data_IF_387507256114
#
_entry.id   IF_387507256114
#
_cell.length_a   1.000
_cell.length_b   1.000
_cell.length_c   1.000
_cell.angle_alpha   90.00
_cell.angle_beta   90.00
_cell.angle_gamma   90.00
#
_symmetry.space_group_name_H-M   'P 1'
#
loop_
_entity.id
_entity.type
_entity.pdbx_description
1 polymer ?
#
# COMPACT_ATOMS: atom_id res chain seq x y z
N UNK A 1 9.96 16.14 -1.94
CA UNK A 1 9.74 15.63 -3.53
C UNK A 1 10.81 14.71 -3.55
N UNK A 2 12.41 14.26 -3.48
CA UNK A 2 13.19 13.28 -3.52
C UNK A 2 12.40 12.00 -2.69
N UNK A 3 12.27 12.47 -1.31
CA UNK A 3 11.75 11.53 -0.57
C UNK A 3 10.54 10.64 -1.31
N UNK A 4 9.61 11.40 -1.55
CA UNK A 4 8.34 11.00 -2.68
C UNK A 4 8.57 10.09 -4.08
N UNK A 5 9.52 10.48 -4.67
CA UNK A 5 10.22 9.74 -5.64
C UNK A 5 10.91 8.31 -5.61
N UNK A 6 11.79 8.76 -4.57
CA UNK A 6 12.56 7.35 -4.25
C UNK A 6 10.93 6.02 -3.77
N UNK A 7 10.47 6.83 -2.84
CA UNK A 7 9.33 5.62 -2.41
C UNK A 7 8.24 5.05 -3.47
N UNK A 8 7.79 6.12 -4.50
CA UNK A 8 7.62 5.41 -5.76
C UNK A 8 8.11 4.35 -6.32
N UNK A 9 9.23 5.00 -6.54
CA UNK A 9 10.86 3.45 -6.97
C UNK A 9 10.41 2.42 -6.41
N UNK A 10 10.82 2.87 -4.79
CA UNK A 10 10.57 1.41 -4.33
C UNK A 10 9.65 0.75 -4.45
N UNK A 11 8.07 1.84 -4.15
CA UNK A 11 7.07 0.72 -4.57
C UNK A 11 6.85 0.05 -5.94
N UNK A 12 7.09 0.96 -6.85
CA UNK A 12 7.60 0.29 -8.44
C UNK A 12 8.23 -1.28 -8.23
N UNK A 13 9.06 -1.63 -7.83
CA UNK A 13 10.52 -2.59 -7.85
C UNK A 13 9.42 -3.55 -6.92
N UNK A 14 8.74 -3.31 -5.81
CA UNK A 14 8.21 -4.62 -5.01
C UNK A 14 7.33 -5.21 -5.68
N UNK A 15 6.34 -3.97 -6.27
CA UNK A 15 5.33 -4.38 -7.24
C UNK A 15 5.21 -5.51 -8.81
N UNK A 16 6.32 -5.11 -9.12
CA UNK A 16 7.20 -6.23 -10.25
C UNK A 16 7.53 -7.54 -9.60
N UNK A 17 8.36 -7.56 -8.04
CA UNK A 17 8.69 -8.48 -7.53
C UNK A 17 7.27 -9.55 -7.31
N UNK A 18 6.08 -8.21 -6.73
CA UNK A 18 4.58 -9.32 -6.33
C UNK A 18 4.49 -9.93 -7.65
N UNK A 19 4.17 -9.15 -8.69
CA UNK A 19 3.85 -9.83 -9.96
C UNK A 19 4.51 -10.91 -10.38
N UNK A 20 5.78 -10.67 -10.89
CA UNK A 20 6.37 -12.33 -10.84
C UNK A 20 6.29 -13.28 -9.71
N UNK A 21 6.17 -13.42 -8.43
CA UNK A 21 6.15 -14.71 -7.51
C UNK A 21 4.99 -14.76 -7.87
N UNK A 22 3.63 -14.07 -7.50
CA UNK A 22 2.38 -14.49 -7.84
C UNK A 22 2.63 -15.51 -9.27
N UNK A 23 3.12 -15.09 -10.51
CA UNK A 23 2.52 -15.42 -11.45
C UNK A 23 3.13 -17.07 -11.40
N UNK A 24 4.84 -17.08 -10.95
CA UNK A 24 5.89 -18.22 -10.69
C UNK A 24 5.02 -19.25 -9.86
N UNK A 25 4.73 -18.52 -8.36
CA UNK A 25 4.38 -19.39 -7.98
C UNK A 25 3.31 -20.37 -7.60
N UNK A 26 1.98 -19.49 -8.60
CA UNK A 26 0.81 -20.53 -9.03
C UNK A 26 1.42 -21.17 -9.85
N UNK A 27 2.19 -20.70 -10.98
CA UNK A 27 2.58 -21.89 -12.09
C UNK A 27 2.92 -22.95 -11.64
N UNK A 28 3.69 -22.86 -10.77
CA UNK A 28 4.91 -23.93 -10.30
C UNK A 28 3.80 -25.19 -9.25
N UNK A 29 3.00 -24.52 -8.44
CA UNK A 29 1.62 -25.35 -7.56
C UNK A 29 0.62 -25.74 -8.69
N UNK A 30 1.09 -25.44 -9.80
CA UNK A 30 -0.42 -25.93 -10.95
C UNK A 30 -2.02 -25.32 -10.29
N UNK A 31 -1.92 -24.11 -9.48
CA UNK A 31 -3.22 -23.94 -9.01
C UNK A 31 -3.73 -21.96 -9.94
N UNK A 32 -4.61 -22.78 -10.23
CA UNK A 32 -5.48 -22.25 -11.39
C UNK A 32 -6.66 -21.00 -10.88
N UNK A 33 -7.42 -21.31 -9.66
CA UNK A 33 -8.06 -20.79 -8.91
C UNK A 33 -7.74 -18.91 -8.11
N UNK A 34 -8.79 -18.12 -7.36
CA UNK A 34 -8.63 -16.68 -7.39
C UNK A 34 -7.79 -17.28 -5.65
N UNK A 35 -6.70 -16.40 -5.98
CA UNK A 35 -6.10 -16.31 -4.42
C UNK A 35 -5.48 -14.85 -4.02
N UNK A 36 -5.51 -14.35 -3.28
CA UNK A 36 -4.78 -13.01 -2.30
C UNK A 36 -3.49 -12.77 -2.90
N UNK A 37 -2.48 -13.53 -3.30
CA UNK A 37 -1.49 -12.92 -4.42
C UNK A 37 -1.69 -12.50 -5.74
N UNK A 38 -3.01 -12.16 -6.33
CA UNK A 38 -3.22 -11.59 -7.07
C UNK A 38 -3.67 -9.88 -6.84
N UNK A 39 -3.80 -9.17 -5.70
CA UNK A 39 -3.86 -8.60 -5.36
C UNK A 39 -2.63 -7.45 -4.98
N UNK A 40 -1.38 -8.19 -4.44
CA UNK A 40 -0.73 -8.09 -4.22
C UNK A 40 0.12 -6.85 -4.94
N UNK A 41 0.53 -6.83 -6.26
CA UNK A 41 1.36 -6.03 -7.03
C UNK A 41 0.25 -4.80 -7.70
N UNK A 42 -0.95 -5.03 -7.37
CA UNK A 42 -1.35 -3.70 -7.72
C UNK A 42 -1.81 -2.86 -6.71
N UNK A 43 -1.65 -3.19 -5.40
CA UNK A 43 -1.96 -2.52 -3.85
C UNK A 43 -0.37 -1.63 -3.94
N UNK A 44 0.74 -2.39 -4.33
CA UNK A 44 1.82 -1.98 -4.33
C UNK A 44 2.20 -0.60 -5.44
N UNK A 45 1.57 -1.20 -6.66
CA UNK A 45 1.43 -0.11 -7.89
C UNK A 45 0.49 1.05 -7.62
N UNK A 46 -0.63 1.03 -7.18
CA UNK A 46 -1.72 2.11 -7.26
C UNK A 46 -1.56 2.49 -5.83
N UNK A 47 -1.04 2.23 -4.95
CA UNK A 47 -1.03 2.95 -3.24
C UNK A 47 0.15 2.93 -2.60
N UNK A 48 1.20 2.30 -3.86
CA UNK A 48 2.68 2.62 -3.43
C UNK A 48 2.91 3.82 -4.57
N UNK A 49 3.31 3.02 -6.03
CA UNK A 49 4.12 3.77 -6.52
C UNK A 49 3.01 5.11 -7.35
N UNK A 50 1.86 4.65 -7.62
CA UNK A 50 1.18 5.54 -8.26
C UNK A 50 0.68 7.26 -6.91
N UNK A 51 0.60 6.62 -6.22
CA UNK A 51 0.11 7.33 -5.32
C UNK A 51 1.62 8.08 -5.04
N UNK A 52 2.86 7.99 -4.39
CA UNK A 52 3.68 8.34 -4.46
C UNK A 52 4.17 9.68 -4.92
N UNK A 53 4.04 9.03 -6.82
CA UNK A 53 3.93 10.06 -7.71
C UNK A 53 3.15 11.33 -8.05
N UNK A 54 1.99 11.11 -7.32
CA UNK A 54 0.79 11.81 -7.10
C UNK A 54 1.40 13.16 -5.67
N UNK A 55 2.02 12.79 -5.13
CA UNK A 55 2.43 13.00 -4.39
C UNK A 55 3.58 14.23 -4.48
N UNK A 56 4.36 13.69 -5.37
CA UNK A 56 5.55 14.50 -5.90
C UNK A 56 5.30 15.75 -7.05
N UNK A 57 3.96 15.58 -7.85
CA UNK A 57 3.03 16.31 -8.53
C UNK A 57 1.84 17.38 -7.72
N UNK A 58 1.46 17.35 -6.15
CA UNK A 58 1.06 17.58 -5.38
C UNK A 58 2.17 18.62 -4.48
N UNK A 59 3.12 18.38 -4.47
CA UNK A 59 3.56 19.26 -3.60
C UNK A 59 4.81 20.02 -4.55
N UNK A 60 4.86 19.70 -5.76
CA UNK A 60 5.31 20.51 -6.53
C UNK A 60 4.59 21.92 -6.81
N UNK A 61 3.03 21.42 -6.56
CA UNK A 61 2.25 22.51 -6.97
C UNK A 61 1.82 23.24 -6.17
N UNK A 62 1.76 22.60 -4.55
CA UNK A 62 1.13 23.42 -3.39
C UNK A 62 2.09 23.09 -2.40
N UNK A 63 3.27 22.65 -2.30
CA UNK A 63 3.76 22.51 -0.93
C UNK A 63 3.19 21.94 0.20
N UNK A 64 2.73 21.34 0.08
CA UNK A 64 1.97 20.57 1.28
C UNK A 64 2.26 19.95 2.75
N UNK A 65 3.80 19.46 2.11
CA UNK A 65 4.87 18.98 3.16
C UNK A 65 5.12 19.78 4.32
N UNK A 66 4.94 19.80 5.82
CA UNK A 66 4.46 20.27 6.84
C UNK A 66 5.06 19.19 7.93
N UNK A 67 5.35 19.41 9.32
CA UNK A 67 6.44 19.14 10.34
C UNK A 67 5.39 17.32 10.50
N UNK A 68 3.99 17.37 10.70
CA UNK A 68 3.56 16.51 10.79
C UNK A 68 3.45 15.39 9.66
N UNK A 69 3.47 15.82 8.27
CA UNK A 69 3.91 14.93 7.50
C UNK A 69 4.87 13.46 7.31
N UNK A 70 5.67 13.82 7.75
CA UNK A 70 6.52 12.14 7.73
C UNK A 70 6.04 11.55 8.73
N UNK A 71 5.40 11.89 10.10
CA UNK A 71 5.11 10.82 10.60
C UNK A 71 3.62 9.87 10.09
N UNK A 72 2.77 11.17 9.68
CA UNK A 72 1.52 10.65 8.52
C UNK A 72 1.78 9.47 7.31
N UNK A 73 3.35 9.94 6.74
CA UNK A 73 3.70 9.25 6.23
C UNK A 73 4.01 7.64 6.31
N UNK A 74 4.77 7.72 7.53
CA UNK A 74 5.53 6.37 8.22
C UNK A 74 3.96 5.51 8.67
N UNK A 75 2.75 6.06 9.28
CA UNK A 75 2.09 5.07 8.91
C UNK A 75 1.30 4.73 7.83
N UNK A 76 1.45 5.56 6.72
CA UNK A 76 0.82 4.66 5.39
C UNK A 76 1.57 4.11 5.41
N UNK A 77 3.02 3.90 4.98
CA UNK A 77 3.79 2.63 4.64
C UNK A 77 3.77 1.42 6.06
N UNK A 78 3.58 1.78 7.19
CA UNK A 78 3.18 0.29 7.77
C UNK A 78 2.06 -0.30 7.20
N UNK A 79 0.93 0.20 7.09
CA UNK A 79 -0.30 0.12 7.19
C UNK A 79 -0.43 -0.82 5.73
N UNK A 80 0.15 0.19 4.72
CA UNK A 80 0.38 -0.45 3.06
C UNK A 80 0.58 -2.02 3.30
N UNK A 81 2.34 -1.85 3.78
CA UNK A 81 3.12 -3.40 4.01
C UNK A 81 2.38 -4.48 5.27
N UNK A 82 1.51 -4.07 6.29
CA UNK A 82 1.13 -4.73 6.33
C UNK A 82 -0.04 -5.66 5.98
N UNK A 83 -0.75 -4.51 5.19
CA UNK A 83 -1.89 -5.36 4.85
C UNK A 83 -1.22 -6.57 3.33
N UNK A 84 -0.37 -5.78 2.75
CA UNK A 84 0.19 -6.91 1.82
C UNK A 84 1.21 -7.79 2.11
N UNK A 85 1.73 -7.89 3.49
CA UNK A 85 2.08 -9.09 4.28
C UNK A 85 1.11 -9.97 4.13
N UNK A 86 0.00 -9.80 4.60
CA UNK A 86 -1.10 -10.81 5.09
C UNK A 86 -1.65 -10.77 3.47
N UNK A 87 -1.74 -10.39 2.25
CA UNK A 87 -2.30 -10.90 1.61
C UNK A 87 -1.18 -12.23 0.81
N UNK A 88 0.32 -11.29 0.75
CA UNK A 88 1.20 -12.92 0.96
C UNK A 88 0.84 -13.86 1.31
N UNK A 89 1.17 -14.24 3.26
CA UNK A 89 0.81 -14.98 3.75
C UNK A 89 -0.65 -15.72 3.50
N UNK A 90 -1.86 -15.01 3.31
CA UNK A 90 -3.09 -15.79 2.68
C UNK A 90 -3.09 -16.33 1.73
N UNK A 91 -2.16 -15.46 0.77
CA UNK A 91 -2.44 -16.01 -0.34
C UNK A 91 -1.40 -17.59 -0.49
N UNK A 92 -0.27 -17.40 0.00
CA UNK A 92 0.87 -18.58 -0.09
C UNK A 92 -0.77 -19.88 0.37
N UNK A 93 -1.11 -19.45 1.92
CA UNK A 93 -2.14 -20.79 1.81
C UNK A 93 -3.08 -21.12 1.35
N UNK A 94 -3.53 -19.96 0.00
CA UNK A 94 -4.53 -20.28 -0.71
C UNK A 94 -4.14 -21.78 -1.89
N UNK A 95 -2.63 -21.09 -2.37
CA UNK A 95 -1.87 -21.85 -3.16
C UNK A 95 -1.90 -23.19 -2.63
N UNK A 96 -1.00 -23.25 -1.12
CA UNK A 96 -0.52 -24.19 -1.02
C UNK A 96 -1.70 -25.32 -0.23
N UNK A 97 -2.90 -24.92 -0.34
CA UNK A 97 -4.10 -25.67 -0.13
C UNK A 97 -4.33 -26.15 1.52
N UNK A 98 -3.21 -25.33 2.39
CA UNK A 98 -2.73 -25.60 3.35
C UNK A 98 -4.52 -25.43 4.60
N UNK A 99 -5.25 -26.22 5.29
CA UNK A 99 -6.28 -25.63 6.29
C UNK A 99 -5.19 -25.05 7.58
N UNK A 100 -5.95 -23.96 7.79
CA UNK A 100 -5.70 -22.83 8.88
C UNK A 100 -6.66 -23.43 9.86
N UNK A 101 -6.31 -23.16 11.10
CA UNK A 101 -7.15 -23.46 12.43
C UNK A 101 -8.10 -21.84 12.29
N UNK A 102 -9.05 -22.00 13.21
CA UNK A 102 -9.73 -21.02 13.12
C UNK A 102 -9.24 -19.84 13.70
N UNK A 103 -8.47 -19.88 14.33
CA UNK A 103 -7.71 -18.64 15.20
C UNK A 103 -7.02 -18.57 14.17
N UNK A 104 -5.60 -19.10 13.70
CA UNK A 104 -5.12 -18.11 12.46
C UNK A 104 -5.89 -17.93 11.26
N UNK A 105 -6.86 -18.41 10.78
CA UNK A 105 -7.35 -17.37 9.82
C UNK A 105 -7.86 -15.91 10.52
N UNK A 106 -8.70 -16.29 11.83
CA UNK A 106 -9.04 -14.90 12.04
C UNK A 106 -8.04 -14.29 12.64
N UNK A 107 -6.86 -14.35 12.96
CA UNK A 107 -5.60 -13.47 13.14
C UNK A 107 -4.83 -13.16 11.72
N UNK A 108 -4.88 -13.41 10.56
CA UNK A 108 -4.61 -13.11 9.68
C UNK A 108 -5.54 -12.13 9.05
N UNK A 109 -6.81 -13.01 9.47
CA UNK A 109 -7.90 -11.02 8.39
C UNK A 109 -7.57 -10.12 9.31
N UNK A 110 -7.59 -10.23 10.88
CA UNK A 110 -7.69 -9.48 11.93
C UNK A 110 -6.68 -8.14 11.24
N UNK A 111 -5.05 -8.84 11.31
CA UNK A 111 -3.74 -7.98 11.00
C UNK A 111 -4.21 -7.16 9.69
N UNK A 112 -4.58 -7.98 8.84
CA UNK A 112 -5.15 -7.70 7.30
C UNK A 112 -6.02 -5.86 7.64
N UNK A 113 -6.57 -6.25 8.41
CA UNK A 113 -7.74 -5.48 8.94
C UNK A 113 -7.00 -4.00 9.11
N UNK A 114 -6.47 -4.21 10.56
CA UNK A 114 -5.56 -3.61 11.23
C UNK A 114 -4.54 -2.40 10.23
N UNK A 115 -4.46 -3.39 8.85
CA UNK A 115 -3.29 -2.46 7.89
C UNK A 115 -3.85 -1.55 6.75
N UNK A 116 -5.53 -1.66 6.66
CA UNK A 116 -6.33 -1.44 5.89
C UNK A 116 -6.85 -0.26 6.78
N UNK A 117 -7.18 -0.26 8.17
CA UNK A 117 -7.27 1.13 9.08
C UNK A 117 -6.18 1.41 9.03
N UNK A 118 -4.95 1.80 9.44
CA UNK A 118 -3.96 2.34 9.51
C UNK A 118 -3.90 3.27 8.08
N UNK A 119 -3.72 2.65 6.96
CA UNK A 119 -3.61 3.26 5.52
C UNK A 119 -4.71 3.93 5.41
N UNK A 120 -6.05 3.74 5.37
CA UNK A 120 -7.00 4.81 5.19
C UNK A 120 -7.02 5.84 6.30
N UNK A 121 -6.58 6.09 7.55
CA UNK A 121 -6.44 6.94 8.17
C UNK A 121 -5.76 7.57 7.47
N UNK A 122 -4.42 7.23 7.53
CA UNK A 122 -2.87 8.12 7.26
C UNK A 122 -3.49 8.57 5.74
N UNK A 123 -4.22 8.24 4.81
CA UNK A 123 -4.75 8.55 3.25
C UNK A 123 -5.34 9.89 3.76
N UNK A 124 -6.62 9.47 4.61
CA UNK A 124 -7.53 10.85 4.68
C UNK A 124 -6.75 12.06 5.59
N UNK A 125 -5.91 11.72 6.61
CA UNK A 125 -4.85 12.53 6.56
C UNK A 125 -4.03 13.45 5.85
N UNK A 126 -3.08 12.76 4.97
CA UNK A 126 -2.32 13.61 4.00
C UNK A 126 -3.43 14.21 3.15
N UNK A 127 -4.53 13.78 2.33
CA UNK A 127 -5.61 14.22 1.82
C UNK A 127 -6.12 15.72 2.50
N UNK A 128 -6.45 15.60 3.56
CA UNK A 128 -6.99 17.01 4.66
C UNK A 128 -5.42 17.73 4.65
N UNK A 129 -4.40 17.55 4.65
CA UNK A 129 -3.17 18.43 4.35
C UNK A 129 -3.00 19.22 3.37
N UNK A 130 -2.87 18.32 2.16
CA UNK A 130 -2.96 18.69 0.67
C UNK A 130 -4.03 19.70 0.57
N UNK A 131 -5.46 19.57 0.84
CA UNK A 131 -6.60 19.78 0.81
C UNK A 131 -6.42 21.37 1.78
N UNK A 132 -5.41 21.48 2.49
CA UNK A 132 -5.64 23.23 3.12
C UNK A 132 -4.77 24.16 2.57
N UNK A 133 -3.38 22.95 2.04
CA UNK A 133 -2.39 24.13 1.31
C UNK A 133 -2.94 24.56 -0.03
N UNK A 134 -4.12 23.47 -0.73
CA UNK A 134 -4.71 23.97 -1.63
C UNK A 134 -5.28 25.34 -1.57
N UNK A 135 -6.29 25.42 -0.77
CA UNK A 135 -7.33 26.40 -0.02
C UNK A 135 -6.33 27.78 0.30
N UNK A 136 -5.57 27.55 1.09
CA UNK A 136 -4.18 28.69 1.54
C UNK A 136 -3.65 29.37 0.54
N UNK A 137 -3.54 28.68 -1.03
CA UNK A 137 -3.05 29.08 -2.14
C UNK A 137 -4.27 29.87 -2.99
N UNK A 138 -5.70 29.40 -2.86
CA UNK A 138 -6.77 30.13 -3.56
C UNK A 138 -6.66 31.57 -3.22
N UNK A 139 -6.99 31.45 -1.54
CA UNK A 139 -6.72 33.36 -0.71
C UNK A 139 -5.99 33.93 -0.91
N UNK A 140 -4.65 33.50 -1.45
CA UNK A 140 -3.40 34.03 -2.11
C UNK A 140 -3.21 35.02 -3.61
N UNK A 141 -4.22 34.52 -4.15
CA UNK A 141 -4.96 35.24 -5.35
C UNK A 141 -5.67 36.23 -5.97
#
# INVERSE_FOLDING_TARGET
MKRYMNMALLYAVLAMVGGVFYREFTKINGFTAKTTLAVVHTHYFLLGMVFFLLLVLLEKSFSFTGPKTGRVLDVYHIGLNLTVVMFVVRGIVQVLGTSLSAGMDAAISGIAGIGHILLGISMVLLLMQIRRSVAGKDELK
#
